data_IF_757623005383
#
_entry.id   IF_757623005383
#
_cell.length_a   1.000
_cell.length_b   1.000
_cell.length_c   1.000
_cell.angle_alpha   90.00
_cell.angle_beta   90.00
_cell.angle_gamma   90.00
#
_symmetry.space_group_name_H-M   'P 1'
#
loop_
_entity.id
_entity.type
_entity.pdbx_description
1 polymer ?
#
# COMPACT_ATOMS: atom_id res chain seq x y z
N UNK A 1 24.63 -18.86 -19.28
CA UNK A 1 23.39 -17.57 -18.44
C UNK A 1 23.32 -18.39 -16.84
N UNK A 2 23.17 -19.47 -16.79
CA UNK A 2 22.96 -20.48 -15.59
C UNK A 2 24.48 -20.14 -14.50
N UNK A 3 25.41 -20.94 -15.28
CA UNK A 3 27.14 -20.71 -14.75
C UNK A 3 27.14 -19.24 -13.51
N UNK A 4 26.74 -18.32 -14.27
CA UNK A 4 26.48 -16.64 -13.36
C UNK A 4 25.68 -16.59 -12.34
N UNK A 5 24.49 -17.42 -12.66
CA UNK A 5 23.35 -16.94 -11.48
C UNK A 5 23.89 -18.47 -10.63
N UNK A 6 24.67 -19.04 -10.74
CA UNK A 6 25.77 -20.39 -9.20
C UNK A 6 26.46 -19.08 -9.07
N UNK A 7 27.53 -18.77 -9.25
CA UNK A 7 28.28 -18.11 -9.15
C UNK A 7 27.82 -17.00 -7.99
N UNK A 8 26.88 -16.34 -7.81
CA UNK A 8 25.99 -15.30 -7.41
C UNK A 8 25.25 -15.84 -6.17
N UNK A 9 24.96 -16.91 -6.03
CA UNK A 9 24.33 -17.99 -5.01
C UNK A 9 25.19 -18.35 -3.69
N UNK A 10 26.66 -18.85 -4.68
CA UNK A 10 27.30 -19.44 -3.91
C UNK A 10 28.61 -18.51 -3.64
N UNK A 11 28.40 -16.70 -3.44
CA UNK A 11 29.17 -16.49 -2.74
C UNK A 11 28.20 -15.29 -1.59
N UNK A 12 28.84 -15.35 -0.27
CA UNK A 12 28.00 -14.82 1.27
C UNK A 12 27.67 -13.71 1.15
N UNK A 13 29.11 -13.00 0.12
CA UNK A 13 28.34 -11.24 0.19
C UNK A 13 28.01 -10.74 -1.12
N UNK A 14 27.49 -11.64 -1.76
CA UNK A 14 26.44 -10.88 -3.12
C UNK A 14 24.86 -11.30 -2.18
N UNK A 15 24.79 -12.54 -1.31
CA UNK A 15 23.33 -12.84 -0.96
C UNK A 15 22.95 -11.86 0.32
N UNK A 16 24.33 -11.66 1.42
CA UNK A 16 23.99 -10.02 1.87
C UNK A 16 23.58 -8.90 1.24
N UNK A 17 24.35 -8.78 0.08
CA UNK A 17 23.86 -7.39 -0.77
C UNK A 17 21.94 -7.15 -1.09
N UNK A 18 22.12 -9.26 -1.69
CA UNK A 18 20.09 -8.95 -2.28
C UNK A 18 19.26 -9.18 -1.17
N UNK A 19 20.01 -9.42 0.01
CA UNK A 19 19.06 -9.50 1.51
C UNK A 19 18.96 -7.93 1.80
N UNK A 20 20.15 -7.52 1.47
CA UNK A 20 20.16 -5.63 2.43
C UNK A 20 19.11 -5.07 1.29
N UNK A 21 18.84 -4.91 -0.38
CA UNK A 21 18.35 -4.16 -1.26
C UNK A 21 16.82 -4.32 -0.85
N UNK A 22 16.65 -6.09 -0.61
CA UNK A 22 14.80 -6.45 -0.49
C UNK A 22 14.92 -5.94 0.94
N UNK A 23 15.55 -6.16 2.41
CA UNK A 23 15.02 -5.38 3.62
C UNK A 23 14.88 -3.75 3.07
N UNK A 24 15.66 -3.14 2.33
CA UNK A 24 15.26 -1.73 2.18
C UNK A 24 14.02 -1.39 1.83
N UNK A 25 13.47 -1.98 0.66
CA UNK A 25 12.39 -2.04 0.11
C UNK A 25 11.19 -1.79 1.12
N UNK A 26 11.28 -2.92 1.89
CA UNK A 26 10.28 -3.22 3.44
C UNK A 26 10.61 -2.29 3.72
N UNK A 27 11.77 -1.47 4.42
CA UNK A 27 12.05 -0.59 5.44
C UNK A 27 11.02 0.62 5.05
N UNK A 28 11.66 1.11 3.47
CA UNK A 28 10.96 2.16 3.09
C UNK A 28 9.57 2.30 2.74
N UNK A 29 9.03 1.11 2.96
CA UNK A 29 7.56 0.82 2.25
C UNK A 29 7.19 1.33 3.83
N UNK A 30 7.29 0.67 4.87
CA UNK A 30 7.16 0.81 6.27
C UNK A 30 7.16 2.09 6.58
N UNK A 31 8.23 3.34 6.45
CA UNK A 31 8.36 4.74 7.07
C UNK A 31 7.45 5.26 5.94
N UNK A 32 7.06 4.84 4.75
CA UNK A 32 5.45 5.92 3.82
C UNK A 32 4.91 5.45 4.38
N UNK A 33 4.46 4.20 5.45
CA UNK A 33 3.18 4.13 6.43
C UNK A 33 3.04 5.01 7.31
N UNK A 34 3.79 5.35 8.05
CA UNK A 34 3.77 5.65 9.28
C UNK A 34 4.42 7.41 9.07
N UNK A 35 5.01 7.71 8.25
CA UNK A 35 5.10 9.42 8.38
C UNK A 35 4.17 10.09 7.96
N UNK A 36 2.79 9.69 7.71
CA UNK A 36 1.72 10.87 7.80
C UNK A 36 1.11 10.89 9.52
N UNK A 37 1.44 9.87 9.94
CA UNK A 37 1.20 9.98 11.85
C UNK A 37 1.32 11.33 11.99
N UNK A 38 2.76 11.97 12.14
CA UNK A 38 3.13 13.12 12.52
C UNK A 38 2.02 14.07 12.32
N UNK A 39 1.76 14.24 11.24
CA UNK A 39 0.78 15.51 10.35
C UNK A 39 -0.16 15.29 11.05
N UNK A 40 -0.81 14.99 11.52
CA UNK A 40 -2.60 14.24 12.20
C UNK A 40 -3.44 15.42 11.91
N UNK A 41 -2.71 16.52 12.67
CA UNK A 41 -3.01 18.07 13.31
C UNK A 41 -3.10 18.76 12.05
N UNK A 42 -2.17 18.88 11.15
CA UNK A 42 -2.08 19.63 9.73
C UNK A 42 -3.46 19.03 9.16
N UNK A 43 -3.46 17.99 8.80
CA UNK A 43 -4.41 17.15 8.16
C UNK A 43 -5.70 17.57 8.18
N UNK A 44 -6.38 17.80 10.07
CA UNK A 44 -6.75 18.41 10.47
C UNK A 44 -7.95 19.90 10.46
N UNK A 45 -6.79 20.85 10.43
CA UNK A 45 -6.79 22.00 9.94
C UNK A 45 -6.76 23.18 8.46
N UNK A 46 -5.98 21.65 7.93
CA UNK A 46 -5.86 22.36 6.71
C UNK A 46 -7.01 21.67 5.42
N UNK A 47 -7.16 20.40 5.95
CA UNK A 47 -8.60 19.16 4.90
C UNK A 47 -9.58 18.99 5.93
N UNK A 48 -9.58 19.77 7.16
CA UNK A 48 -10.62 18.90 7.58
C UNK A 48 -11.08 17.71 8.28
N UNK A 49 -9.70 16.89 7.86
CA UNK A 49 -9.83 15.78 8.55
C UNK A 49 -9.93 15.37 10.25
N UNK A 50 -10.92 14.93 10.65
CA UNK A 50 -11.22 14.79 12.10
C UNK A 50 -10.31 13.55 12.53
N UNK A 51 -9.68 13.00 13.58
CA UNK A 51 -9.19 11.67 14.05
C UNK A 51 -9.74 10.16 13.36
N UNK A 52 -11.07 10.14 13.50
CA UNK A 52 -11.64 9.17 12.57
C UNK A 52 -11.40 8.80 11.76
N UNK A 53 -11.31 9.71 10.63
CA UNK A 53 -11.09 10.46 9.07
C UNK A 53 -9.71 10.11 8.59
N UNK A 54 -9.08 10.40 9.54
CA UNK A 54 -7.18 9.99 9.14
C UNK A 54 -7.23 8.73 10.14
N UNK A 55 -7.63 7.91 11.43
CA UNK A 55 -7.38 6.56 11.60
C UNK A 55 -8.45 5.65 10.24
N UNK A 56 -9.30 5.88 10.30
CA UNK A 56 -9.82 4.87 8.90
C UNK A 56 -9.21 5.05 7.49
N UNK A 57 -8.64 5.94 7.20
CA UNK A 57 -7.78 6.05 6.13
C UNK A 57 -6.66 5.63 6.64
N UNK A 58 -5.94 5.47 7.45
CA UNK A 58 -4.53 4.60 8.01
C UNK A 58 -4.82 3.16 8.06
N UNK A 59 -6.00 2.84 8.38
CA UNK A 59 -6.53 1.27 8.51
C UNK A 59 -7.24 0.86 7.12
N UNK A 60 -6.89 1.76 6.70
CA UNK A 60 -7.43 1.40 5.02
C UNK A 60 -6.67 0.21 4.39
N UNK A 61 -4.93 0.33 5.07
CA UNK A 61 -4.10 -0.39 3.94
C UNK A 61 -4.37 -1.71 3.98
N UNK A 62 -5.02 -2.42 5.08
CA UNK A 62 -4.97 -3.52 5.23
C UNK A 62 -5.99 -4.09 4.75
N UNK A 63 -7.32 -3.04 4.12
CA UNK A 63 -8.75 -3.68 3.71
C UNK A 63 -8.71 -4.37 2.60
N UNK A 64 -8.14 -4.32 1.89
CA UNK A 64 -7.72 -5.28 0.85
C UNK A 64 -7.37 -6.46 0.68
N UNK A 65 -5.89 -6.62 1.79
CA UNK A 65 -5.30 -7.80 2.02
C UNK A 65 -6.08 -8.62 3.17
N UNK A 66 -6.69 -8.40 3.68
CA UNK A 66 -8.17 -8.99 4.85
C UNK A 66 -8.91 -9.15 4.10
N UNK A 67 -9.94 -8.75 3.37
CA UNK A 67 -11.58 -8.62 2.95
C UNK A 67 -11.75 -9.39 1.92
N UNK A 68 -10.27 -9.12 1.09
CA UNK A 68 -10.49 -9.14 -0.79
C UNK A 68 -9.32 -10.52 -0.60
N UNK A 69 -8.91 -11.24 -0.16
CA UNK A 69 -7.81 -12.06 0.04
C UNK A 69 -6.22 -12.08 -0.85
N UNK A 70 -6.12 -10.61 -1.41
CA UNK A 70 -5.00 -10.13 -1.87
C UNK A 70 -4.13 -10.75 -1.83
N UNK A 71 -3.27 -10.96 -0.50
CA UNK A 71 -2.57 -11.59 -0.36
C UNK A 71 -2.07 -12.87 -0.77
N UNK A 72 -3.27 -13.88 -1.20
CA UNK A 72 -3.46 -15.44 -2.08
C UNK A 72 -3.15 -14.60 -3.46
N UNK A 73 -3.65 -13.72 -4.16
CA UNK A 73 -3.24 -13.13 -5.58
C UNK A 73 -1.82 -12.80 -5.28
N UNK A 74 -1.08 -12.51 -5.16
CA UNK A 74 0.08 -12.05 -4.65
C UNK A 74 0.97 -13.32 -4.87
N UNK A 75 0.61 -14.25 -4.07
CA UNK A 75 1.08 -15.52 -3.92
C UNK A 75 1.06 -16.35 -5.22
N UNK A 76 -0.09 -16.33 -5.44
CA UNK A 76 0.19 -17.17 -6.95
C UNK A 76 0.98 -16.18 -7.94
N UNK A 77 0.72 -14.92 -7.62
CA UNK A 77 1.56 -13.99 -8.77
C UNK A 77 2.99 -14.76 -8.72
N UNK A 78 3.57 -14.57 -7.31
CA UNK A 78 4.46 -14.56 -6.83
C UNK A 78 5.83 -15.71 -7.14
N UNK A 79 4.76 -17.12 -7.13
CA UNK A 79 4.95 -18.37 -7.57
C UNK A 79 5.09 -18.80 -9.18
N UNK A 80 4.02 -17.86 -9.86
CA UNK A 80 4.23 -18.02 -12.04
C UNK A 80 5.26 -17.36 -12.07
N UNK A 81 5.50 -15.81 -10.93
CA UNK A 81 6.37 -15.18 -12.22
C UNK A 81 7.43 -14.44 -11.35
N UNK A 82 7.60 -14.98 -10.11
CA UNK A 82 8.54 -15.32 -9.72
C UNK A 82 9.55 -13.73 -8.87
N UNK A 83 10.05 -13.81 -7.53
CA UNK A 83 10.80 -13.01 -7.11
C UNK A 83 11.14 -11.76 -7.82
N UNK A 84 11.71 -11.45 -9.30
CA UNK A 84 12.29 -10.47 -9.63
C UNK A 84 11.06 -9.19 -10.30
N UNK A 85 10.06 -10.44 -10.99
CA UNK A 85 8.76 -9.62 -11.17
C UNK A 85 8.08 -9.21 -10.46
N UNK A 86 7.81 -9.91 -9.38
CA UNK A 86 7.35 -9.73 -8.03
C UNK A 86 7.30 -8.41 -7.25
N UNK A 87 8.56 -8.47 -6.99
CA UNK A 87 9.79 -7.14 -6.29
C UNK A 87 9.15 -5.76 -7.25
N UNK A 88 9.44 -6.22 -8.73
CA UNK A 88 9.19 -4.80 -9.75
C UNK A 88 7.70 -4.41 -9.92
N UNK A 89 6.74 -5.53 -9.73
CA UNK A 89 5.00 -5.02 -9.30
C UNK A 89 4.86 -4.81 -7.92
N UNK A 90 5.18 -5.43 -6.58
CA UNK A 90 5.07 -4.38 -5.51
C UNK A 90 5.50 -3.23 -5.36
N UNK A 91 6.52 -2.50 -6.22
CA UNK A 91 7.33 -1.05 -6.15
C UNK A 91 6.20 -0.07 -6.77
N UNK A 92 5.91 -0.51 -8.07
CA UNK A 92 4.62 -0.56 -8.92
C UNK A 92 3.48 0.25 -8.35
N UNK A 93 3.08 -0.60 -7.91
CA UNK A 93 1.56 -1.11 -7.22
C UNK A 93 1.68 -0.03 -6.08
N UNK A 94 3.25 0.27 -5.47
CA UNK A 94 2.77 1.20 -3.67
C UNK A 94 3.59 2.74 -4.76
N UNK A 95 3.91 2.75 -5.60
CA UNK A 95 4.09 4.19 -6.13
C UNK A 95 2.63 4.62 -6.66
N UNK A 96 2.02 3.65 -7.47
CA UNK A 96 0.28 3.92 -7.55
C UNK A 96 0.00 4.55 -6.64
N UNK A 97 -0.61 4.05 -5.68
CA UNK A 97 -0.84 4.27 -4.20
C UNK A 97 -0.56 5.69 -3.68
N UNK A 98 0.47 5.79 -3.35
CA UNK A 98 1.52 7.01 -3.32
C UNK A 98 1.16 8.25 -4.31
N UNK A 99 1.13 8.26 -5.44
CA UNK A 99 0.23 8.82 -6.16
C UNK A 99 -1.51 9.38 -6.26
N UNK A 100 -1.94 8.81 -5.64
CA UNK A 100 -3.11 8.78 -5.68
C UNK A 100 -3.67 9.32 -4.07
N UNK A 101 -2.38 8.81 -2.97
CA UNK A 101 -2.48 9.63 -2.01
C UNK A 101 -2.20 11.20 -1.84
N UNK A 102 -1.03 11.37 -2.64
CA UNK A 102 -0.34 12.46 -2.67
C UNK A 102 -1.71 13.44 -3.95
N UNK A 103 -2.28 13.18 -4.61
CA UNK A 103 -2.77 13.70 -5.40
C UNK A 103 -4.65 13.95 -5.35
N UNK A 104 -4.63 13.03 -3.85
CA UNK A 104 -6.22 13.51 -2.75
C UNK A 104 -6.15 14.54 -2.16
N UNK A 105 -4.51 15.12 -1.50
CA UNK A 105 -4.48 16.38 -1.10
C UNK A 105 -4.31 17.31 -1.81
N UNK A 106 -3.55 17.50 -2.89
CA UNK A 106 -4.30 18.59 -3.54
C UNK A 106 -5.10 19.82 -3.92
N UNK A 107 -5.53 20.76 -4.41
CA UNK A 107 -6.32 21.49 -4.93
C UNK A 107 -6.92 21.50 -5.87
N UNK A 108 -6.21 20.73 -6.91
CA UNK A 108 -6.67 19.82 -8.24
C UNK A 108 -7.70 19.09 -7.88
N UNK A 109 -7.55 18.41 -7.34
CA UNK A 109 -8.71 17.26 -6.60
C UNK A 109 -9.69 17.96 -6.35
N UNK A 110 -9.35 18.92 -5.38
CA UNK A 110 -10.43 19.61 -4.51
C UNK A 110 -11.63 20.62 -5.21
N UNK A 111 -11.11 21.05 -6.82
CA UNK A 111 -11.70 21.73 -7.29
C UNK A 111 -12.10 21.06 -8.57
N UNK A 112 -11.67 19.64 -7.88
CA UNK A 112 -12.45 18.70 -9.33
C UNK A 112 -14.01 18.06 -9.25
N UNK A 113 -14.58 17.85 -10.30
CA UNK A 113 -15.64 16.99 -10.45
C UNK A 113 -15.71 15.63 -9.66
N UNK A 114 -14.56 15.18 -9.27
CA UNK A 114 -14.49 13.81 -8.59
C UNK A 114 -14.46 14.12 -7.07
N UNK A 115 -14.07 15.17 -6.39
CA UNK A 115 -14.13 15.50 -5.00
C UNK A 115 -15.38 15.72 -4.69
N UNK A 116 -16.70 16.18 -5.61
CA UNK A 116 -18.24 16.36 -5.52
C UNK A 116 -18.76 14.35 -5.46
N UNK A 117 -18.38 14.13 -6.63
CA UNK A 117 -18.89 12.66 -6.45
C UNK A 117 -18.05 12.12 -5.46
N UNK A 118 -16.94 11.92 -4.81
CA UNK A 118 -16.73 10.84 -3.74
C UNK A 118 -17.74 11.87 -2.33
N UNK A 119 -17.60 12.85 -1.99
CA UNK A 119 -18.63 13.43 -1.42
C UNK A 119 -20.13 12.83 -1.12
N UNK A 120 -20.42 12.69 -2.91
CA UNK A 120 -21.69 12.21 -2.54
C UNK A 120 -22.24 10.49 -2.76
N UNK A 121 -21.10 9.93 -3.06
CA UNK A 121 -21.54 8.57 -3.38
C UNK A 121 -20.70 7.14 -3.02
N UNK A 122 -19.54 8.11 -2.11
CA UNK A 122 -18.98 7.07 -1.35
C UNK A 122 -18.77 7.03 -0.30
N UNK A 123 -19.90 6.50 0.74
CA UNK A 123 -20.40 6.45 2.24
C UNK A 123 -20.30 5.38 2.50
N UNK A 124 -20.41 3.92 1.85
CA UNK A 124 -20.27 2.93 2.18
C UNK A 124 -19.82 1.86 1.17
N UNK A 125 -19.09 0.79 1.65
CA UNK A 125 -19.05 -0.11 0.81
C UNK A 125 -20.42 -1.37 1.59
N UNK A 126 -21.26 -1.84 0.63
CA UNK A 126 -22.69 -2.39 0.89
C UNK A 126 -21.78 -4.11 1.55
N UNK A 127 -22.32 -3.85 2.70
CA UNK A 127 -22.47 -5.41 3.35
C UNK A 127 -21.15 -5.28 4.27
N UNK A 128 -20.24 -4.62 4.26
CA UNK A 128 -18.88 -4.01 5.31
C UNK A 128 -19.13 -3.11 6.11
N UNK A 129 -20.24 -1.73 5.63
CA UNK A 129 -20.78 -1.26 6.95
C UNK A 129 -21.73 -1.84 8.12
N UNK A 130 -22.41 -2.92 7.81
CA UNK A 130 -23.70 -3.56 8.59
C UNK A 130 -22.16 -4.18 9.57
N UNK A 131 -20.82 -4.95 9.46
CA UNK A 131 -19.72 -5.23 9.82
C UNK A 131 -19.10 -4.28 10.58
N UNK A 132 -19.71 -3.16 11.01
CA UNK A 132 -18.91 -1.84 11.10
C UNK A 132 -16.87 -2.18 10.61
N UNK A 133 -16.48 -2.63 9.81
CA UNK A 133 -15.47 -2.80 9.08
C UNK A 133 -15.34 -1.74 7.34
N UNK A 134 -16.34 -1.37 7.31
CA UNK A 134 -16.31 0.05 6.12
C UNK A 134 -15.41 0.75 6.34
N UNK A 135 -14.21 0.94 5.48
CA UNK A 135 -12.82 1.86 4.67
C UNK A 135 -13.70 3.35 4.62
N UNK A 136 -15.17 3.71 4.31
CA UNK A 136 -15.56 4.42 4.20
C UNK A 136 -16.95 4.88 5.21
N UNK A 137 -17.35 5.92 5.38
CA UNK A 137 -18.51 6.51 6.47
C UNK A 137 -18.78 7.68 5.64
N UNK A 138 -20.33 7.73 6.40
CA UNK A 138 -21.30 9.65 5.80
C UNK A 138 -20.21 10.15 6.98
N UNK A 139 -20.22 11.43 5.82
CA UNK A 139 -19.51 12.59 6.66
C UNK A 139 -17.95 12.58 6.02
N UNK A 140 -17.47 11.44 6.19
CA UNK A 140 -15.95 11.43 5.80
C UNK A 140 -15.70 12.38 4.73
N UNK A 141 -14.07 13.25 5.00
CA UNK A 141 -13.69 14.20 3.75
C UNK A 141 -13.86 13.15 2.07
N UNK A 142 -14.34 13.71 1.35
CA UNK A 142 -13.85 13.28 0.14
C UNK A 142 -12.43 13.08 -0.06
N UNK A 143 -11.38 13.74 0.25
CA UNK A 143 -9.74 13.08 0.14
C UNK A 143 -9.57 12.48 0.71
N UNK A 144 -10.15 12.68 2.43
CA UNK A 144 -10.00 11.44 3.24
C UNK A 144 -10.36 9.83 2.64
N UNK A 145 -11.40 9.90 1.77
CA UNK A 145 -11.57 8.75 1.21
C UNK A 145 -10.99 8.27 -0.09
N UNK A 146 -10.51 9.26 -1.15
CA UNK A 146 -9.47 9.19 -1.92
C UNK A 146 -8.41 8.93 -1.50
N UNK A 147 -7.50 9.02 -0.22
CA UNK A 147 -6.41 8.77 0.41
C UNK A 147 -6.27 7.57 0.43
N UNK A 148 -7.53 6.97 1.13
CA UNK A 148 -8.28 5.65 1.79
C UNK A 148 -8.10 4.86 0.97
N UNK A 149 -8.49 4.70 -0.41
CA UNK A 149 -7.96 4.09 -1.62
C UNK A 149 -6.81 3.71 -1.97
N UNK A 150 -6.12 5.24 -2.00
CA UNK A 150 -4.75 5.32 -2.26
C UNK A 150 -3.38 4.09 -1.33
N UNK A 151 -4.17 4.47 0.06
CA UNK A 151 -3.63 3.54 1.23
C UNK A 151 -3.88 2.27 1.03
N UNK A 152 -5.14 1.31 0.63
CA UNK A 152 -5.32 0.60 0.62
C UNK A 152 -4.49 -0.04 -1.15
N UNK A 153 -4.28 0.38 -2.27
CA UNK A 153 -3.58 0.06 -3.08
C UNK A 153 -2.60 -0.24 -2.70
N UNK A 154 -1.29 0.69 -2.02
CA UNK A 154 -0.17 1.19 -1.40
C UNK A 154 -0.10 -0.25 -0.39
N UNK A 155 -1.30 -0.68 0.45
CA UNK A 155 -0.87 -1.73 1.46
C UNK A 155 -0.63 -3.21 0.22
N UNK A 156 -1.46 -2.97 -0.18
CA UNK A 156 -0.91 -3.94 -1.69
C UNK A 156 -0.24 -4.77 -1.78
N UNK A 157 0.39 -3.66 -2.83
CA UNK A 157 2.30 -3.55 -3.06
C UNK A 157 3.11 -3.74 -1.72
N UNK A 158 3.00 -3.46 -0.34
CA UNK A 158 3.99 -3.29 0.74
C UNK A 158 3.84 -5.20 0.93
N UNK A 159 2.47 -5.45 1.09
CA UNK A 159 1.97 -7.07 0.93
C UNK A 159 2.99 -8.69 0.25
N UNK A 160 3.00 -7.64 -0.97
CA UNK A 160 3.81 -8.33 -1.93
C UNK A 160 4.92 -8.47 -1.79
N UNK A 161 5.54 -7.19 -1.80
CA UNK A 161 6.95 -6.90 -0.83
C UNK A 161 7.49 -8.02 0.17
N UNK A 162 6.53 -8.06 1.05
CA UNK A 162 6.71 -8.90 2.46
C UNK A 162 6.81 -10.70 2.04
N UNK A 163 6.13 -10.78 1.16
CA UNK A 163 5.90 -12.46 0.38
C UNK A 163 7.20 -12.16 -0.19
N UNK A 164 7.30 -11.55 -0.97
CA UNK A 164 8.83 -11.92 -2.01
C UNK A 164 10.21 -11.55 -1.19
N UNK A 165 9.98 -11.10 0.09
CA UNK A 165 11.20 -11.10 0.85
C UNK A 165 11.91 -12.16 1.57
N UNK A 166 10.28 -12.73 2.10
CA UNK A 166 10.54 -13.87 2.72
C UNK A 166 10.70 -15.29 2.15
N UNK A 167 10.28 -14.73 0.60
CA UNK A 167 10.45 -16.34 -0.85
C UNK A 167 12.00 -16.52 -0.74
N UNK A 168 12.82 -14.89 -0.91
CA UNK A 168 13.87 -14.78 -1.66
C UNK A 168 15.12 -15.10 0.03
N UNK A 169 14.79 -15.32 1.00
CA UNK A 169 15.35 -15.60 2.07
C UNK A 169 15.24 -16.86 2.19
N UNK A 170 14.33 -17.91 1.74
CA UNK A 170 14.31 -18.76 1.96
C UNK A 170 15.17 -19.50 0.71
N UNK A 171 14.94 -18.66 -0.34
CA UNK A 171 15.77 -19.61 -1.92
C UNK A 171 17.29 -19.27 -1.72
N UNK A 172 17.56 -18.41 -1.07
CA UNK A 172 19.06 -17.88 -0.81
C UNK A 172 20.08 -18.20 0.45
N UNK A 173 19.36 -18.35 1.25
CA UNK A 173 20.17 -18.60 2.75
C UNK A 173 19.11 -20.11 3.18
#
# INVERSE_FOLDING_TARGET
MTEKLQTLRNSAFFRWIALLLLARAMFCSYIFMDILSPIQALMQSERGWDPTAFGTMQGSETFLNVFVFFLIFAGIILDKMGVRFTALLSGAVMLVGAVIKWYAVTDSFTDSSLHTWFTENLNYIPGFDELGVSPFYEGMPASAKLAAIGFMIFGCGVEMAGITVSRGIVKWF
#
